data_IF_277815935122
#
_entry.id   IF_277815935122
#
_cell.length_a   1.000
_cell.length_b   1.000
_cell.length_c   1.000
_cell.angle_alpha   90.00
_cell.angle_beta   90.00
_cell.angle_gamma   90.00
#
_symmetry.space_group_name_H-M   'P 1'
#
loop_
_entity.id
_entity.type
_entity.pdbx_description
1 polymer ?
#
# COMPACT_ATOMS: atom_id res chain seq x y z
N UNK A 1 32.12 14.05 0.49
CA UNK A 1 31.45 12.89 1.09
C UNK A 1 30.00 12.72 -0.13
N UNK A 2 30.33 11.62 -1.00
CA UNK A 2 29.28 11.15 -2.07
C UNK A 2 27.91 10.27 -1.19
N UNK A 3 26.69 11.02 -0.85
CA UNK A 3 25.78 10.24 -0.50
C UNK A 3 24.76 10.00 -1.26
N UNK A 4 25.18 8.24 -2.03
CA UNK A 4 24.65 7.55 -2.55
C UNK A 4 23.28 7.38 -2.18
N UNK A 5 22.44 8.46 -2.20
CA UNK A 5 21.17 8.16 -2.15
C UNK A 5 20.36 7.10 -3.15
N UNK A 6 19.64 5.84 -2.75
CA UNK A 6 18.96 4.97 -3.05
C UNK A 6 17.78 5.92 -4.29
N UNK A 7 17.38 5.48 -5.61
CA UNK A 7 16.62 5.90 -6.53
C UNK A 7 15.25 6.62 -5.67
N UNK A 8 15.12 5.45 -4.95
CA UNK A 8 13.52 5.72 -3.69
C UNK A 8 13.86 7.15 -3.29
N UNK A 9 14.76 6.83 -2.20
CA UNK A 9 14.93 8.26 -1.57
C UNK A 9 15.44 9.38 -2.17
N UNK A 10 15.98 9.59 -3.53
CA UNK A 10 16.00 10.27 -4.60
C UNK A 10 14.79 11.37 -4.63
N UNK A 11 14.04 9.98 -5.43
CA UNK A 11 12.90 10.58 -6.01
C UNK A 11 11.54 10.89 -4.27
N UNK A 12 11.66 10.40 -3.20
CA UNK A 12 11.50 11.55 -1.94
C UNK A 12 12.20 12.60 -1.64
N UNK A 13 12.90 12.78 -1.77
CA UNK A 13 13.94 14.00 -1.92
C UNK A 13 13.03 15.43 -3.01
N UNK A 14 13.05 14.70 -4.34
CA UNK A 14 12.71 15.65 -5.31
C UNK A 14 11.07 15.63 -5.01
N UNK A 15 10.05 15.04 -4.72
CA UNK A 15 8.91 15.07 -4.10
C UNK A 15 8.77 16.36 -3.06
N UNK A 16 9.51 16.07 -2.67
CA UNK A 16 9.67 16.91 -1.14
C UNK A 16 9.83 18.81 -1.34
N UNK A 17 10.57 19.34 -2.58
CA UNK A 17 10.97 20.33 -2.89
C UNK A 17 9.42 21.00 -3.66
N UNK A 18 8.62 19.92 -3.85
CA UNK A 18 6.97 20.49 -3.93
C UNK A 18 6.40 20.79 -2.57
N UNK A 19 5.95 22.11 -2.53
CA UNK A 19 5.21 22.35 -1.57
C UNK A 19 3.86 21.51 -1.13
N UNK A 20 3.21 21.16 -2.33
CA UNK A 20 1.96 20.27 -1.84
C UNK A 20 2.22 19.00 -1.85
N UNK A 21 3.41 18.26 -1.92
CA UNK A 21 4.25 17.00 -1.46
C UNK A 21 5.15 17.38 -0.43
N UNK A 22 5.37 17.95 0.01
CA UNK A 22 6.33 18.22 1.20
C UNK A 22 6.34 17.64 2.02
N UNK A 23 5.13 16.93 2.64
CA UNK A 23 5.26 15.89 3.22
C UNK A 23 5.50 14.08 2.80
N UNK A 24 5.74 14.21 1.72
CA UNK A 24 5.60 12.70 1.13
C UNK A 24 6.76 11.50 1.80
N UNK A 25 6.25 10.79 1.87
CA UNK A 25 7.10 9.11 2.44
C UNK A 25 7.83 9.79 4.23
N UNK A 26 6.92 10.66 4.90
CA UNK A 26 6.89 11.10 6.19
C UNK A 26 6.10 9.90 7.07
N UNK A 27 6.06 9.81 8.40
CA UNK A 27 4.90 8.67 8.67
C UNK A 27 4.00 9.46 9.35
N UNK A 28 2.76 9.29 9.61
CA UNK A 28 1.36 9.65 9.65
C UNK A 28 1.27 9.89 10.92
N UNK A 29 0.93 10.69 11.53
CA UNK A 29 0.89 11.10 12.35
C UNK A 29 -0.77 11.11 12.58
N UNK A 30 -1.30 10.87 14.03
CA UNK A 30 -2.94 11.11 14.44
C UNK A 30 -3.52 12.19 14.16
N UNK A 31 -3.38 13.31 14.11
CA UNK A 31 -4.16 14.50 13.46
C UNK A 31 -4.73 14.51 12.29
N UNK A 32 -3.16 13.95 11.91
CA UNK A 32 -3.46 14.05 9.99
C UNK A 32 -4.01 13.12 10.03
N UNK A 33 -3.85 11.72 10.62
CA UNK A 33 -5.56 10.91 9.49
C UNK A 33 -6.61 11.34 10.31
N UNK A 34 -7.00 11.90 11.43
CA UNK A 34 -8.27 12.43 11.67
C UNK A 34 -8.68 13.12 10.21
N UNK A 35 -7.63 14.50 10.58
CA UNK A 35 -7.92 15.19 8.94
C UNK A 35 -8.44 14.67 8.08
N UNK A 36 -7.69 14.21 7.74
CA UNK A 36 -7.87 12.91 6.49
C UNK A 36 -9.09 12.35 6.66
N UNK A 37 -9.38 11.77 7.40
CA UNK A 37 -10.99 11.25 7.61
C UNK A 37 -12.15 12.36 7.66
N UNK A 38 -12.03 13.25 8.47
CA UNK A 38 -12.86 13.98 8.03
C UNK A 38 -13.17 14.82 7.26
N UNK A 39 -12.04 15.11 5.99
CA UNK A 39 -12.36 15.51 4.68
C UNK A 39 -13.27 14.40 3.67
N UNK A 40 -12.78 13.09 4.47
CA UNK A 40 -13.12 12.11 3.32
C UNK A 40 -14.94 12.02 4.10
N UNK A 41 -15.12 12.40 4.90
CA UNK A 41 -16.82 12.75 5.28
C UNK A 41 -16.83 13.81 4.44
N UNK A 42 -16.45 15.00 4.35
CA UNK A 42 -17.12 15.87 3.84
C UNK A 42 -17.09 16.16 2.08
N UNK A 43 -16.78 14.68 2.16
CA UNK A 43 -17.31 14.81 0.24
C UNK A 43 -15.69 15.62 -0.52
N UNK A 44 -14.62 15.82 0.35
CA UNK A 44 -13.32 16.22 -0.39
C UNK A 44 -12.69 15.25 -1.14
N UNK A 45 -12.19 15.94 -2.67
CA UNK A 45 -11.42 14.81 -3.52
C UNK A 45 -10.02 14.26 -2.87
N UNK A 46 -9.83 13.44 -3.39
CA UNK A 46 -8.14 12.75 -3.03
C UNK A 46 -7.22 13.62 -3.66
N UNK A 47 -7.70 14.62 -4.55
CA UNK A 47 -6.32 15.83 -5.18
C UNK A 47 -6.16 16.61 -4.26
N UNK A 48 -7.63 17.47 -3.73
CA UNK A 48 -7.85 18.29 -2.69
C UNK A 48 -7.40 17.82 -1.30
N UNK A 49 -7.49 17.01 -0.63
CA UNK A 49 -7.11 16.36 0.58
C UNK A 49 -5.37 16.30 0.44
N UNK A 50 -5.15 15.84 -0.92
CA UNK A 50 -3.54 15.60 -0.55
C UNK A 50 -3.08 16.89 -1.03
N UNK A 51 -3.57 17.96 -1.29
CA UNK A 51 -2.72 18.97 -1.17
C UNK A 51 -2.82 19.78 0.08
N UNK A 52 -3.97 19.84 0.44
CA UNK A 52 -4.00 20.56 2.02
C UNK A 52 -3.21 19.80 3.01
N UNK A 53 -3.05 18.04 2.77
CA UNK A 53 -1.95 17.40 3.86
C UNK A 53 -0.97 17.65 3.30
N UNK A 54 -0.40 17.38 2.29
CA UNK A 54 1.15 18.25 1.39
C UNK A 54 1.54 16.81 1.37
N UNK A 55 0.83 15.68 1.22
CA UNK A 55 0.90 14.62 0.66
C UNK A 55 0.85 13.92 -1.12
N UNK A 56 0.85 12.94 -1.64
CA UNK A 56 0.64 12.96 -3.32
C UNK A 56 -0.64 12.00 -2.89
N UNK A 57 -1.19 12.29 -3.82
CA UNK A 57 -2.48 11.45 -4.37
C UNK A 57 -2.51 10.39 -3.89
N UNK A 58 -1.62 9.00 -4.68
CA UNK A 58 -1.15 8.23 -3.76
C UNK A 58 -1.17 7.98 -2.49
N UNK A 59 -0.35 8.33 -1.66
CA UNK A 59 -0.20 8.55 -0.57
C UNK A 59 -1.45 8.52 0.31
N UNK A 60 -2.34 9.63 -0.03
CA UNK A 60 -4.30 9.28 0.68
C UNK A 60 -4.51 8.14 0.02
N UNK A 61 -4.15 7.72 -0.83
CA UNK A 61 -5.40 6.76 -1.22
C UNK A 61 -4.77 5.31 -1.08
N UNK A 62 -3.46 5.03 -0.66
CA UNK A 62 -3.16 3.93 0.06
C UNK A 62 -3.40 3.77 1.62
N UNK A 63 -3.32 5.56 2.09
CA UNK A 63 -4.16 5.64 3.61
C UNK A 63 -5.27 4.82 3.92
N UNK A 64 -5.96 5.34 2.83
CA UNK A 64 -7.73 4.59 2.65
C UNK A 64 -7.67 3.06 2.64
N UNK A 65 -7.11 2.47 1.46
CA UNK A 65 -7.13 1.09 1.30
C UNK A 65 -6.82 0.76 2.73
N UNK A 66 -5.63 1.36 3.48
CA UNK A 66 -4.99 -0.03 4.69
C UNK A 66 -6.02 0.88 5.57
N UNK A 67 -6.83 1.85 5.86
CA UNK A 67 -7.72 2.01 6.90
C UNK A 67 -9.30 0.96 6.55
N UNK A 68 -9.75 0.88 5.16
CA UNK A 68 -10.70 -0.28 4.85
C UNK A 68 -10.43 -1.34 5.39
N UNK A 69 -9.00 -2.35 4.67
CA UNK A 69 -8.42 -3.39 5.11
C UNK A 69 -8.18 -3.86 6.44
N UNK A 70 -8.03 -2.61 7.20
CA UNK A 70 -8.18 -3.07 9.03
C UNK A 70 -9.46 -2.49 9.68
N UNK A 71 -10.44 -2.40 8.75
CA UNK A 71 -11.69 -2.42 9.41
C UNK A 71 -12.54 -3.66 9.30
N UNK A 72 -12.16 -4.17 7.97
CA UNK A 72 -12.55 -5.95 7.63
C UNK A 72 -12.22 -6.76 8.75
N UNK A 73 -10.72 -6.43 8.94
CA UNK A 73 -9.82 -7.31 9.95
C UNK A 73 -10.34 -7.27 11.33
N UNK A 74 -10.66 -5.90 11.35
CA UNK A 74 -11.59 -6.13 12.88
C UNK A 74 -13.04 -6.46 12.85
N UNK A 75 -13.49 -6.04 12.19
CA UNK A 75 -14.97 -6.64 12.14
C UNK A 75 -15.32 -7.12 10.87
N UNK A 76 -15.38 -8.45 10.90
CA UNK A 76 -15.31 -9.60 10.14
C UNK A 76 -16.95 -9.64 9.40
N UNK A 77 -17.86 -8.64 9.86
CA UNK A 77 -19.20 -8.47 9.30
C UNK A 77 -19.30 -8.08 8.03
N UNK A 78 -17.79 -6.86 8.16
CA UNK A 78 -18.17 -5.53 7.29
C UNK A 78 -17.27 -6.44 5.60
N UNK A 79 -18.57 -6.22 4.57
CA UNK A 79 -18.04 -6.62 3.52
C UNK A 79 -16.50 -6.11 2.96
N UNK A 80 -16.10 -6.51 1.81
CA UNK A 80 -15.44 -5.47 1.54
C UNK A 80 -15.48 -4.60 0.40
N UNK A 81 -16.97 -4.36 -0.30
CA UNK A 81 -18.04 -3.21 -0.91
C UNK A 81 -18.24 -1.89 0.14
N UNK A 82 -18.64 -2.58 1.31
CA UNK A 82 -19.17 -1.48 2.70
C UNK A 82 -17.87 -0.83 2.99
N UNK A 83 -16.59 -1.53 3.08
CA UNK A 83 -15.91 -0.83 3.36
C UNK A 83 -14.96 0.48 2.48
N UNK A 84 -15.36 0.10 0.85
CA UNK A 84 -14.49 0.46 -0.05
C UNK A 84 -15.46 1.88 -0.55
N UNK A 85 -16.72 1.62 0.28
CA UNK A 85 -18.12 2.83 0.38
C UNK A 85 -17.48 3.99 1.27
N UNK A 86 -17.04 3.03 2.68
CA UNK A 86 -17.08 3.54 3.69
C UNK A 86 -15.50 4.89 3.62
N UNK A 87 -14.87 4.39 2.96
CA UNK A 87 -13.68 5.25 2.63
C UNK A 87 -13.31 5.90 1.37
N UNK A 88 -14.37 5.78 0.51
CA UNK A 88 -14.48 6.58 -0.87
C UNK A 88 -13.73 6.23 -1.40
N UNK A 89 -13.31 5.19 -1.65
CA UNK A 89 -12.41 3.68 -3.13
C UNK A 89 -13.00 3.05 -3.36
N UNK A 90 -12.37 2.14 -4.65
CA UNK A 90 -13.08 0.88 -4.98
C UNK A 90 -12.40 -0.16 -5.03
N UNK A 91 -13.33 -1.33 -5.15
CA UNK A 91 -13.00 -2.73 -4.42
C UNK A 91 -11.94 -2.73 -5.44
N UNK A 92 -11.78 -2.22 -6.79
CA UNK A 92 -10.70 -2.71 -7.40
C UNK A 92 -9.41 -2.03 -6.91
N UNK A 93 -9.42 -1.07 -6.28
CA UNK A 93 -8.30 -0.34 -5.44
C UNK A 93 -7.58 -1.22 -4.55
N UNK A 94 -8.93 -1.51 -3.92
CA UNK A 94 -8.31 -2.44 -2.61
C UNK A 94 -7.64 -3.79 -3.33
N UNK A 95 -8.06 -4.50 -4.19
CA UNK A 95 -7.69 -5.33 -5.05
C UNK A 95 -6.08 -5.39 -4.88
N UNK A 96 -6.06 -4.36 -6.22
CA UNK A 96 -4.93 -4.23 -6.72
C UNK A 96 -3.79 -3.97 -5.69
N UNK A 97 -4.15 -2.92 -4.45
CA UNK A 97 -3.24 -2.98 -3.44
C UNK A 97 -2.94 -4.09 -2.85
N UNK A 98 -3.91 -4.99 -2.82
CA UNK A 98 -3.04 -6.34 -2.23
C UNK A 98 -2.53 -7.31 -3.01
N UNK A 99 -3.08 -7.61 -4.51
CA UNK A 99 -2.11 -8.00 -4.94
C UNK A 99 -0.57 -7.73 -5.37
N UNK A 100 -0.77 -6.07 -5.59
CA UNK A 100 0.89 -5.78 -5.68
C UNK A 100 1.60 -5.97 -4.02
N UNK A 101 0.92 -6.24 -2.79
CA UNK A 101 1.48 -6.04 -1.80
C UNK A 101 1.82 -7.62 -1.46
N UNK A 102 1.17 -8.43 -2.34
CA UNK A 102 1.54 -10.29 -2.74
C UNK A 102 2.83 -10.02 -3.85
N UNK A 103 2.89 -9.61 -4.60
CA UNK A 103 4.22 -9.32 -5.81
C UNK A 103 5.16 -8.71 -5.10
N UNK A 104 5.50 -8.00 -3.88
CA UNK A 104 6.57 -7.41 -3.48
C UNK A 104 7.20 -8.22 -2.45
N UNK A 105 6.20 -8.96 -1.27
CA UNK A 105 6.47 -10.26 -0.87
C UNK A 105 7.35 -11.12 -1.40
N UNK A 106 6.90 -12.04 -2.35
CA UNK A 106 6.95 -12.95 -3.08
C UNK A 106 8.73 -12.15 -3.63
N UNK A 107 8.58 -11.39 -4.63
CA UNK A 107 9.79 -10.58 -4.85
C UNK A 107 10.87 -10.63 -3.86
N UNK A 108 10.44 -9.67 -2.60
CA UNK A 108 11.64 -10.23 -1.54
C UNK A 108 12.00 -11.23 -1.13
N UNK A 109 10.77 -12.38 -0.93
CA UNK A 109 11.74 -13.75 -0.78
C UNK A 109 12.10 -14.66 -1.52
N UNK A 110 12.04 -14.33 -2.71
CA UNK A 110 12.66 -14.40 -4.01
C UNK A 110 14.24 -14.18 -4.11
N UNK A 111 14.67 -12.79 -3.67
CA UNK A 111 15.65 -12.03 -3.76
C UNK A 111 16.76 -12.67 -2.29
N UNK A 112 16.65 -12.89 -1.08
CA UNK A 112 16.74 -14.00 0.01
C UNK A 112 16.82 -15.43 -0.34
N UNK A 113 15.82 -16.23 -0.77
CA UNK A 113 15.84 -17.31 -1.22
C UNK A 113 15.05 -17.32 -2.72
N UNK A 114 16.73 -17.20 -3.58
CA UNK A 114 16.55 -18.22 -4.82
C UNK A 114 15.77 -19.46 -4.94
N UNK A 115 14.84 -19.27 -5.72
CA UNK A 115 14.06 -20.78 -6.03
C UNK A 115 15.68 -21.35 -7.37
N UNK A 116 16.18 -22.60 -6.83
CA UNK A 116 16.77 -23.19 -7.65
C UNK A 116 16.04 -24.22 -8.34
N UNK A 117 16.76 -24.89 -8.63
CA UNK A 117 16.54 -26.08 -9.64
C UNK A 117 16.12 -27.52 -8.99
N UNK A 118 17.16 -27.61 -7.97
CA UNK A 118 17.01 -28.80 -7.05
C UNK A 118 15.85 -28.27 -5.60
N UNK A 119 15.32 -27.13 -5.56
CA UNK A 119 13.96 -26.72 -4.14
C UNK A 119 13.10 -27.12 -6.05
N UNK A 120 12.64 -26.71 -7.26
CA UNK A 120 11.69 -27.14 -8.25
C UNK A 120 11.82 -28.86 -8.09
N UNK A 121 12.94 -29.35 -8.03
CA UNK A 121 12.80 -31.16 -8.49
C UNK A 121 12.23 -31.40 -7.21
N UNK A 122 12.42 -31.28 -5.71
CA UNK A 122 12.16 -31.34 -4.53
C UNK A 122 10.07 -31.22 -4.57
N UNK A 123 9.99 -30.18 -5.03
CA UNK A 123 8.60 -29.88 -5.19
C UNK A 123 7.62 -30.75 -5.77
N UNK A 124 8.53 -30.99 -6.58
CA UNK A 124 7.79 -31.83 -7.90
C UNK A 124 7.64 -33.15 -7.68
N UNK A 125 8.71 -34.29 -6.90
CA UNK A 125 8.40 -35.15 -6.47
C UNK A 125 7.65 -35.12 -5.36
N UNK A 126 7.20 -34.06 -3.96
CA UNK A 126 6.69 -33.92 -3.47
C UNK A 126 4.73 -34.32 -3.71
N UNK A 127 3.95 -33.27 -5.07
CA UNK A 127 3.56 -33.21 -5.84
C UNK A 127 2.92 -34.38 -6.44
N UNK A 128 4.11 -35.27 -6.81
CA UNK A 128 3.91 -36.48 -7.83
C UNK A 128 3.46 -37.75 -6.73
N UNK A 129 4.11 -37.25 -4.95
CA UNK A 129 3.86 -38.27 -4.25
C UNK A 129 2.64 -38.17 -3.23
N UNK A 130 1.53 -37.14 -3.19
CA UNK A 130 0.30 -36.68 -2.89
C UNK A 130 -0.63 -37.10 -3.99
N UNK A 131 -0.09 -37.08 -4.96
CA UNK A 131 -1.25 -37.13 -6.64
C UNK A 131 -1.35 -39.18 -6.67
N UNK A 132 -0.19 -39.86 -6.29
CA UNK A 132 -0.42 -41.06 -6.24
C UNK A 132 -1.24 -41.55 -5.02
#
# INVERSE_FOLDING_TARGET
MSNTYTLYQEKLRKQRENPETSRAGLKWEVEEDNTLMDKINDNESIEDIAKQLQRTAGSIKTRLIVKALHLIDEDHSITLDEAAEKYKITTQDIQAYQANKKKRQLTNSLRHNPVNLNTIYSLLVEINSKLS
#
